data_IF_024323294085
#
_entry.id   IF_024323294085
#
_cell.length_a   1.000
_cell.length_b   1.000
_cell.length_c   1.000
_cell.angle_alpha   90.00
_cell.angle_beta   90.00
_cell.angle_gamma   90.00
#
_symmetry.space_group_name_H-M   'P 1'
#
loop_
_entity.id
_entity.type
_entity.pdbx_description
1 polymer ?
#
# COMPACT_ATOMS: atom_id res chain seq x y z
N UNK A 1 19.26 10.76 16.10
CA UNK A 1 18.35 10.85 15.25
C UNK A 1 16.75 11.12 16.20
N UNK A 2 16.63 12.50 15.93
CA UNK A 2 15.62 13.56 15.87
C UNK A 2 13.76 12.82 15.90
N UNK A 3 14.03 11.67 16.75
CA UNK A 3 12.52 10.92 16.27
C UNK A 3 11.63 11.04 17.49
N UNK A 4 10.75 11.91 17.64
CA UNK A 4 9.61 12.36 18.50
C UNK A 4 8.66 10.94 18.71
N UNK A 5 8.51 10.31 19.68
CA UNK A 5 7.53 9.42 20.02
C UNK A 5 6.54 9.79 20.79
N UNK A 6 5.18 9.51 19.75
CA UNK A 6 3.74 9.69 19.71
C UNK A 6 3.15 8.85 21.25
N UNK A 7 2.75 9.15 22.09
CA UNK A 7 1.67 8.06 22.77
C UNK A 7 0.61 8.37 22.45
N UNK A 8 -0.20 7.39 22.52
CA UNK A 8 -1.77 7.31 22.10
C UNK A 8 -2.47 7.43 24.10
N UNK A 9 -3.69 7.61 23.84
CA UNK A 9 -4.19 7.20 25.35
C UNK A 9 -4.54 5.87 25.84
N UNK A 10 -4.47 5.11 26.58
CA UNK A 10 -4.83 4.30 27.06
C UNK A 10 -6.43 3.59 26.35
N UNK A 11 -6.62 2.49 25.62
CA UNK A 11 -8.02 2.04 25.00
C UNK A 11 -8.52 3.29 23.95
N UNK A 12 -7.46 3.81 23.28
CA UNK A 12 -7.70 4.21 22.09
C UNK A 12 -7.63 4.16 20.80
N UNK A 13 -7.91 2.42 20.43
CA UNK A 13 -7.61 2.01 19.22
C UNK A 13 -8.06 3.06 17.82
N UNK A 14 -9.03 3.90 18.38
CA UNK A 14 -9.87 4.67 17.03
C UNK A 14 -8.80 5.38 16.64
N UNK A 15 -7.56 5.70 17.50
CA UNK A 15 -6.38 6.82 17.11
C UNK A 15 -5.08 6.06 16.30
N UNK A 16 -5.19 4.81 16.28
CA UNK A 16 -4.17 4.09 15.35
C UNK A 16 -4.87 3.31 14.44
N UNK A 17 -5.90 3.37 13.90
CA UNK A 17 -6.80 2.66 12.47
C UNK A 17 -6.01 2.68 11.74
N UNK A 18 -4.90 3.46 11.21
CA UNK A 18 -3.96 3.47 9.97
C UNK A 18 -3.29 2.23 10.35
N UNK A 19 -2.36 1.72 11.50
CA UNK A 19 -1.39 0.73 11.73
C UNK A 19 -2.24 -0.41 11.89
N UNK A 20 -3.57 -0.35 12.80
CA UNK A 20 -4.41 -1.39 13.27
C UNK A 20 -4.87 -2.26 11.91
N UNK A 21 -5.92 -1.43 10.88
CA UNK A 21 -6.10 -1.91 9.86
C UNK A 21 -5.17 -2.70 9.08
N UNK A 22 -4.02 -1.94 8.28
CA UNK A 22 -2.87 -3.10 7.49
C UNK A 22 -2.26 -4.17 8.41
N UNK A 23 -2.21 -4.26 9.73
CA UNK A 23 -1.88 -5.21 10.49
C UNK A 23 -3.14 -6.34 10.90
N UNK A 24 -4.23 -5.53 10.59
CA UNK A 24 -5.57 -7.00 10.86
C UNK A 24 -5.47 -7.66 9.71
N UNK A 25 -5.15 -6.87 8.10
CA UNK A 25 -5.21 -7.95 7.13
C UNK A 25 -4.34 -8.70 7.29
N UNK A 26 -2.92 -7.76 7.09
CA UNK A 26 -1.67 -8.86 7.41
C UNK A 26 -2.07 -10.11 8.25
N UNK A 27 -2.31 -10.08 9.31
CA UNK A 27 -2.89 -11.37 9.85
C UNK A 27 -4.05 -12.47 9.39
N UNK A 28 -4.78 -11.75 8.68
CA UNK A 28 -5.96 -12.53 8.19
C UNK A 28 -5.82 -13.39 6.99
N UNK A 29 -4.58 -12.76 6.19
CA UNK A 29 -4.08 -13.28 4.92
C UNK A 29 -3.14 -14.40 5.51
N UNK A 30 -1.97 -13.95 6.74
CA UNK A 30 -1.42 -15.07 7.04
C UNK A 30 -2.24 -16.36 7.32
N UNK A 31 -2.87 -15.97 8.29
CA UNK A 31 -4.16 -17.17 8.80
C UNK A 31 -4.56 -18.26 7.93
N UNK A 32 -4.92 -17.70 6.85
CA UNK A 32 -5.25 -18.26 5.27
C UNK A 32 -4.26 -18.67 4.77
N UNK A 33 -3.17 -18.53 4.92
CA UNK A 33 -2.18 -19.34 3.50
C UNK A 33 -1.31 -20.10 5.17
N UNK A 34 -1.44 -20.00 5.95
CA UNK A 34 -0.52 -20.98 7.10
C UNK A 34 -0.93 -22.05 7.41
N UNK A 35 -0.49 -22.88 7.21
CA UNK A 35 -1.02 -24.74 7.55
C UNK A 35 -1.33 -25.20 9.11
N UNK A 36 0.21 -24.66 9.44
CA UNK A 36 0.45 -24.96 10.72
C UNK A 36 1.16 -23.55 11.36
N UNK A 37 0.66 -23.58 12.87
CA UNK A 37 1.26 -21.99 13.50
C UNK A 37 2.46 -22.10 13.89
N UNK A 38 3.22 -22.98 13.27
CA UNK A 38 4.63 -22.39 13.20
C UNK A 38 5.69 -22.18 12.11
N UNK A 39 4.69 -21.96 11.18
CA UNK A 39 5.54 -21.30 9.54
C UNK A 39 5.14 -20.18 9.24
N UNK A 40 4.54 -19.39 9.82
CA UNK A 40 4.14 -17.97 9.87
C UNK A 40 5.38 -17.27 9.64
N UNK A 41 6.31 -16.90 10.30
CA UNK A 41 7.75 -16.27 9.61
C UNK A 41 7.99 -17.11 8.05
N UNK A 42 8.36 -17.99 7.79
CA UNK A 42 8.30 -17.94 6.26
C UNK A 42 7.52 -17.53 4.76
N UNK A 43 5.98 -17.33 5.48
CA UNK A 43 4.66 -16.80 5.14
C UNK A 43 5.04 -15.78 4.96
N UNK A 44 5.71 -14.55 5.88
CA UNK A 44 5.26 -13.38 6.01
C UNK A 44 6.09 -12.67 5.49
N UNK A 45 6.93 -12.69 4.36
CA UNK A 45 7.29 -11.95 3.19
C UNK A 45 6.45 -12.63 2.17
N UNK A 46 6.15 -13.18 2.01
CA UNK A 46 5.08 -13.15 0.96
C UNK A 46 3.55 -12.88 1.16
N UNK A 47 3.03 -12.73 2.03
CA UNK A 47 2.03 -11.91 2.53
C UNK A 47 2.13 -10.52 2.50
N UNK A 48 3.08 -10.15 2.72
CA UNK A 48 4.19 -8.71 2.51
C UNK A 48 3.57 -8.29 0.92
N UNK A 49 4.28 -9.14 0.72
CA UNK A 49 4.24 -8.79 -1.39
C UNK A 49 2.92 -8.78 -2.05
N UNK A 50 2.03 -10.07 -0.91
CA UNK A 50 0.28 -9.70 -1.61
C UNK A 50 -0.10 -8.57 -1.59
N UNK A 51 -0.23 -8.20 0.19
CA UNK A 51 -0.32 -6.93 0.40
C UNK A 51 0.05 -5.71 0.02
N UNK A 52 1.25 -5.95 -0.76
CA UNK A 52 2.07 -4.50 -1.15
C UNK A 52 1.34 -4.27 -2.34
N UNK A 53 1.63 -5.35 -3.19
CA UNK A 53 1.29 -5.57 -4.55
C UNK A 53 -0.27 -5.52 -4.83
N UNK A 54 -1.48 -5.80 -4.38
CA UNK A 54 -2.56 -5.07 -4.16
C UNK A 54 -3.01 -4.24 -4.10
N UNK A 55 -4.25 -3.63 -5.41
CA UNK A 55 -4.72 -2.40 -4.95
C UNK A 55 -5.77 -2.69 -4.33
N UNK A 56 -5.45 -1.50 -3.12
CA UNK A 56 -6.32 -1.13 -1.97
C UNK A 56 -7.69 -0.33 -2.20
N UNK A 57 -8.35 -0.63 -1.66
CA UNK A 57 -10.07 0.13 -1.72
C UNK A 57 -9.54 1.47 -1.86
N UNK A 58 -9.08 1.83 -0.61
CA UNK A 58 -9.22 3.46 0.18
C UNK A 58 -8.07 4.01 -1.10
N UNK A 59 -7.40 3.89 -1.73
CA UNK A 59 -5.97 4.48 -2.62
C UNK A 59 -6.39 4.00 -4.12
N UNK A 60 -6.87 3.13 -4.39
CA UNK A 60 -7.59 2.32 -5.60
C UNK A 60 -5.96 2.13 -6.12
N UNK A 61 -5.15 1.86 -5.81
CA UNK A 61 -3.80 1.88 -6.27
C UNK A 61 -2.99 0.88 -5.48
N UNK A 62 -2.05 0.25 -5.73
CA UNK A 62 -1.45 -0.34 -4.80
C UNK A 62 -0.08 0.00 -3.98
N UNK A 63 0.04 -0.35 -2.69
CA UNK A 63 0.95 0.50 -1.82
C UNK A 63 2.36 0.41 -2.43
N UNK A 64 2.95 -0.54 -2.96
CA UNK A 64 4.19 -0.85 -4.05
C UNK A 64 4.40 0.46 -5.06
N UNK A 65 3.20 0.59 -5.55
CA UNK A 65 3.04 2.19 -6.58
C UNK A 65 3.75 3.19 -5.93
N UNK A 66 2.85 3.64 -4.67
CA UNK A 66 2.36 4.77 -4.04
C UNK A 66 3.91 5.15 -3.33
N UNK A 67 5.07 4.01 -3.07
CA UNK A 67 6.02 4.22 -2.58
C UNK A 67 6.76 4.64 -3.72
N UNK A 68 6.94 3.63 -4.59
CA UNK A 68 8.26 3.44 -5.51
C UNK A 68 7.65 4.16 -7.06
N UNK A 69 6.75 4.67 -7.15
CA UNK A 69 5.99 5.41 -8.48
C UNK A 69 6.15 4.37 -9.49
N UNK A 70 6.09 2.91 -9.27
CA UNK A 70 6.05 2.20 -10.51
C UNK A 70 5.12 0.78 -10.11
N UNK A 71 4.79 0.03 -11.09
CA UNK A 71 4.28 -1.41 -10.70
C UNK A 71 5.32 -2.60 -10.31
N UNK A 72 4.33 -3.45 -9.63
CA UNK A 72 5.52 -4.30 -9.26
C UNK A 72 5.54 -5.27 -9.78
N UNK A 73 7.30 -5.80 -10.11
CA UNK A 73 7.54 -7.08 -11.14
C UNK A 73 7.24 -7.98 -10.73
N UNK A 74 5.78 -8.98 -10.82
CA UNK A 74 6.23 -10.32 -10.32
C UNK A 74 6.51 -11.53 -12.02
N UNK A 75 6.72 -12.48 -11.27
CA UNK A 75 7.29 -13.31 -12.58
C UNK A 75 6.06 -13.82 -13.41
N UNK A 76 4.58 -13.76 -12.53
CA UNK A 76 3.60 -13.83 -13.66
C UNK A 76 2.82 -12.67 -14.14
N UNK A 77 3.37 -11.31 -13.48
CA UNK A 77 3.20 -10.29 -14.44
C UNK A 77 3.80 -9.83 -15.49
N UNK A 78 5.03 -10.34 -15.94
CA UNK A 78 6.01 -10.07 -16.77
C UNK A 78 5.23 -10.77 -18.25
N UNK A 79 3.87 -10.10 -18.34
CA UNK A 79 3.75 -9.46 -19.68
C UNK A 79 4.66 -8.51 -20.01
N UNK A 80 5.04 -9.01 -21.51
CA UNK A 80 6.39 -8.00 -21.96
C UNK A 80 5.27 -6.86 -22.36
N UNK A 81 5.43 -6.05 -21.38
CA UNK A 81 5.01 -4.74 -21.15
C UNK A 81 5.65 -3.41 -21.97
N UNK A 82 6.03 -3.17 -23.07
CA UNK A 82 6.34 -2.44 -24.03
C UNK A 82 6.29 -1.05 -23.30
N UNK A 83 5.66 -0.31 -22.67
CA UNK A 83 5.97 0.58 -21.36
C UNK A 83 6.51 1.23 -20.49
N UNK A 84 7.75 0.09 -20.80
CA UNK A 84 9.12 0.90 -20.19
C UNK A 84 9.81 1.95 -20.99
N UNK A 85 9.75 3.32 -20.46
CA UNK A 85 9.90 4.33 -20.94
C UNK A 85 11.49 3.71 -21.26
N UNK A 86 11.41 3.52 -22.56
CA UNK A 86 12.58 3.57 -23.40
C UNK A 86 13.88 4.63 -23.62
N UNK A 87 13.29 5.73 -23.21
CA UNK A 87 14.08 6.82 -22.90
C UNK A 87 13.56 8.03 -22.08
N UNK A 88 14.75 8.70 -21.50
CA UNK A 88 14.26 9.74 -20.33
C UNK A 88 13.92 10.96 -20.75
N UNK A 89 13.09 10.96 -22.58
CA UNK A 89 12.28 12.12 -22.71
C UNK A 89 11.06 11.58 -22.61
N UNK A 90 10.75 10.41 -22.59
CA UNK A 90 9.49 9.74 -22.43
C UNK A 90 8.86 9.61 -20.81
N UNK A 91 9.94 10.03 -19.74
CA UNK A 91 9.39 10.45 -18.59
C UNK A 91 8.63 11.27 -17.67
N UNK A 92 9.45 12.32 -18.71
CA UNK A 92 9.03 13.06 -18.40
C UNK A 92 8.11 14.10 -18.82
N UNK A 93 7.43 13.55 -19.91
CA UNK A 93 6.49 13.50 -20.73
C UNK A 93 4.91 12.99 -20.44
N UNK A 94 4.95 12.12 -20.41
CA UNK A 94 3.92 10.96 -19.80
C UNK A 94 4.02 10.63 -18.40
N UNK A 95 4.94 10.32 -17.88
CA UNK A 95 5.04 9.30 -16.43
C UNK A 95 4.64 10.54 -15.67
N UNK A 96 5.51 11.86 -15.66
CA UNK A 96 5.46 12.77 -14.56
C UNK A 96 4.02 13.14 -14.40
N UNK A 97 3.50 13.61 -15.28
CA UNK A 97 2.08 14.19 -15.22
C UNK A 97 1.06 13.31 -15.00
N UNK A 98 1.06 12.17 -15.03
CA UNK A 98 0.57 10.86 -14.76
C UNK A 98 0.70 10.48 -13.03
N UNK A 99 1.99 10.34 -12.57
CA UNK A 99 2.12 10.04 -11.80
C UNK A 99 1.36 11.51 -10.66
N UNK A 100 1.67 12.79 -10.89
CA UNK A 100 0.76 13.78 -10.37
C UNK A 100 -0.76 13.83 -10.02
N UNK A 101 -1.24 13.19 -11.38
CA UNK A 101 -2.63 12.94 -11.35
C UNK A 101 -3.21 12.14 -10.19
N UNK A 102 -2.36 10.86 -10.45
CA UNK A 102 -2.53 10.27 -9.18
C UNK A 102 -2.60 10.56 -8.01
N UNK A 103 -1.03 11.11 -7.73
CA UNK A 103 -1.33 11.48 -6.00
C UNK A 103 -2.36 12.58 -5.73
N UNK A 104 -2.78 13.26 -6.70
CA UNK A 104 -3.46 14.12 -6.26
C UNK A 104 -5.13 13.40 -6.05
N UNK A 105 -5.58 12.64 -6.94
CA UNK A 105 -6.38 11.33 -6.41
C UNK A 105 -6.02 10.88 -5.79
N UNK A 106 -5.58 10.03 -5.21
CA UNK A 106 -4.78 9.27 -3.92
C UNK A 106 -5.23 10.00 -2.87
N UNK A 107 -4.57 11.54 -2.47
CA UNK A 107 -4.39 12.47 -1.51
C UNK A 107 -5.90 12.95 -1.83
N UNK A 108 -6.62 13.11 -2.35
CA UNK A 108 -8.51 13.52 -2.75
C UNK A 108 -9.31 12.11 -1.80
N UNK A 109 -8.99 10.74 -2.17
CA UNK A 109 -9.98 9.72 -1.29
C UNK A 109 -8.85 9.87 0.07
N UNK A 110 -8.10 9.87 0.58
CA UNK A 110 -7.13 9.69 1.65
C UNK A 110 -8.30 10.25 2.48
N UNK A 111 -8.04 12.00 2.05
CA UNK A 111 -9.33 13.23 2.88
C UNK A 111 -10.55 12.79 3.11
N UNK A 112 -11.45 12.30 1.86
CA UNK A 112 -12.88 11.79 1.62
C UNK A 112 -12.66 10.65 2.82
N UNK A 113 -12.27 9.83 2.68
CA UNK A 113 -11.76 8.41 3.97
C UNK A 113 -11.89 9.11 5.72
N UNK A 114 -10.73 10.37 5.96
CA UNK A 114 -10.86 10.76 6.91
C UNK A 114 -11.94 11.67 7.76
N UNK A 115 -12.72 12.23 6.52
CA UNK A 115 -14.51 13.31 6.89
C UNK A 115 -15.25 12.06 6.96
N UNK A 116 -15.19 11.27 6.81
CA UNK A 116 -16.68 10.28 6.56
C UNK A 116 -16.18 9.38 7.84
N UNK A 117 -14.59 9.25 8.60
CA UNK A 117 -14.59 8.52 9.91
C UNK A 117 -14.96 9.83 10.70
N UNK A 118 -15.25 11.12 11.07
CA UNK A 118 -15.47 12.07 12.31
C UNK A 118 -17.16 11.99 12.13
N UNK A 119 -17.86 11.48 11.15
CA UNK A 119 -19.09 11.34 11.43
C UNK A 119 -20.33 10.26 11.86
N UNK A 120 -19.09 9.54 12.56
CA UNK A 120 -19.63 8.24 13.24
C UNK A 120 -18.42 8.03 14.76
#
# INVERSE_FOLDING_TARGET
MGIHKRHISSYSAHVNGRVEKPNQSLANILASITQNTNDWDEQLPHTMLALNSAIHEATYTSPFFLEHGRDIRLSYTYEKNSDTPQNKYEYDEKLLPFLEQIFNKVLRNLKEQEAYRILI
#
